data_IF_469632647956
#
_entry.id   IF_469632647956
#
_cell.length_a   1.000
_cell.length_b   1.000
_cell.length_c   1.000
_cell.angle_alpha   90.00
_cell.angle_beta   90.00
_cell.angle_gamma   90.00
#
_symmetry.space_group_name_H-M   'P 1'
#
loop_
_entity.id
_entity.type
_entity.pdbx_description
1 polymer ?
#
# COMPACT_ATOMS: atom_id res chain seq x y z
N UNK A 1 40.89 -5.44 -75.78
CA UNK A 1 42.37 -5.55 -74.83
C UNK A 1 41.94 -3.93 -74.79
N UNK A 2 42.42 -3.66 -73.37
CA UNK A 2 42.01 -4.21 -71.76
C UNK A 2 42.17 -2.73 -71.52
N UNK A 3 41.42 -2.87 -69.71
CA UNK A 3 42.32 -2.01 -68.63
C UNK A 3 41.30 -0.16 -68.27
N UNK A 4 39.91 -0.37 -68.14
CA UNK A 4 39.55 0.76 -67.05
C UNK A 4 40.08 0.67 -65.96
N UNK A 5 40.93 1.78 -65.18
CA UNK A 5 41.49 1.49 -63.75
C UNK A 5 40.27 2.16 -62.96
N UNK A 6 40.29 1.57 -62.00
CA UNK A 6 39.28 1.47 -60.88
C UNK A 6 40.08 2.69 -59.65
N UNK A 7 38.95 3.54 -59.02
CA UNK A 7 39.47 4.70 -58.72
C UNK A 7 38.86 3.99 -56.92
N UNK A 8 39.47 4.19 -55.90
CA UNK A 8 39.16 4.12 -54.45
C UNK A 8 38.23 4.22 -53.86
N UNK A 9 37.13 3.93 -53.35
CA UNK A 9 36.12 4.35 -52.84
C UNK A 9 36.54 5.22 -51.33
N UNK A 10 35.95 6.12 -51.32
CA UNK A 10 35.93 7.15 -50.14
C UNK A 10 35.31 6.54 -49.14
N UNK A 11 35.50 6.06 -47.89
CA UNK A 11 34.64 5.61 -46.97
C UNK A 11 34.42 6.81 -46.07
N UNK A 12 32.97 6.75 -46.03
CA UNK A 12 31.89 7.94 -45.13
C UNK A 12 31.81 7.33 -43.86
N UNK A 13 32.48 8.52 -42.77
CA UNK A 13 32.10 8.38 -41.57
C UNK A 13 30.54 7.34 -41.12
N UNK A 14 30.09 6.26 -39.88
CA UNK A 14 29.39 6.51 -39.08
C UNK A 14 28.16 7.37 -38.93
N UNK A 15 27.08 7.90 -39.45
CA UNK A 15 26.28 8.34 -38.87
C UNK A 15 25.63 7.99 -37.81
N UNK A 16 26.30 8.38 -36.71
CA UNK A 16 25.55 8.41 -35.17
C UNK A 16 24.24 8.89 -35.24
N UNK A 17 23.44 8.05 -34.38
CA UNK A 17 22.69 8.70 -33.66
C UNK A 17 20.82 7.81 -34.28
N UNK A 18 20.97 6.43 -33.31
CA UNK A 18 19.67 5.76 -33.26
C UNK A 18 18.95 7.24 -32.46
N UNK A 19 17.99 7.71 -33.43
CA UNK A 19 16.79 8.13 -32.88
C UNK A 19 16.12 7.41 -31.83
N UNK A 20 16.65 7.81 -30.29
CA UNK A 20 15.22 7.46 -29.28
C UNK A 20 13.99 7.26 -29.85
N UNK A 21 13.19 6.15 -29.55
CA UNK A 21 11.95 6.28 -29.96
C UNK A 21 10.88 6.90 -29.79
N UNK A 22 9.88 8.13 -29.87
CA UNK A 22 9.13 9.07 -29.20
C UNK A 22 8.69 8.43 -28.35
N UNK A 23 8.85 9.29 -27.10
CA UNK A 23 8.06 9.23 -25.82
C UNK A 23 6.71 8.45 -25.83
N UNK A 24 6.28 7.05 -25.54
CA UNK A 24 4.49 7.32 -25.96
C UNK A 24 4.41 8.47 -24.80
N UNK A 25 3.06 8.78 -25.52
CA UNK A 25 2.08 9.83 -24.95
C UNK A 25 1.28 8.68 -23.91
N UNK A 26 1.25 8.29 -22.93
CA UNK A 26 -0.12 7.77 -22.08
C UNK A 26 -0.77 8.25 -21.65
N UNK A 27 -1.51 8.83 -22.23
CA UNK A 27 -2.42 9.47 -21.76
C UNK A 27 -3.36 8.66 -20.81
N UNK A 28 -3.30 9.31 -19.22
CA UNK A 28 -3.81 8.92 -17.94
C UNK A 28 -4.80 7.41 -18.29
N UNK A 29 -3.45 6.34 -17.93
CA UNK A 29 -3.98 4.79 -17.65
C UNK A 29 -4.15 4.50 -16.11
N UNK A 30 -3.90 5.68 -15.27
CA UNK A 30 -3.61 4.98 -13.95
C UNK A 30 -4.45 5.99 -12.79
N UNK A 31 -4.65 5.50 -11.80
CA UNK A 31 -5.14 6.76 -10.72
C UNK A 31 -4.39 8.39 -10.39
N UNK A 32 -5.31 8.76 -10.03
CA UNK A 32 -4.76 10.21 -9.88
C UNK A 32 -4.11 10.09 -8.89
N UNK A 33 -2.53 11.12 -8.18
CA UNK A 33 -1.77 10.31 -7.43
C UNK A 33 -2.27 11.84 -6.89
N UNK A 34 -1.98 12.00 -5.47
CA UNK A 34 -1.64 12.62 -4.16
C UNK A 34 -0.88 12.59 -3.16
N UNK A 35 0.38 13.07 -3.04
CA UNK A 35 1.31 12.96 -1.83
C UNK A 35 0.70 13.31 -0.69
N UNK A 36 0.64 13.07 0.60
CA UNK A 36 0.15 13.57 1.49
C UNK A 36 1.66 15.12 2.12
N UNK A 37 2.47 15.29 1.73
CA UNK A 37 3.50 15.89 2.23
C UNK A 37 4.43 16.05 1.29
N UNK A 38 5.56 16.82 1.19
CA UNK A 38 6.45 17.15 0.18
C UNK A 38 7.42 16.05 0.11
N UNK A 39 8.05 15.48 1.76
CA UNK A 39 8.49 14.55 2.07
C UNK A 39 7.52 12.74 1.08
N UNK A 40 6.57 13.12 1.62
CA UNK A 40 5.88 11.99 0.63
C UNK A 40 5.91 12.03 -0.99
N UNK A 41 5.92 13.07 -1.39
CA UNK A 41 5.96 13.11 -2.65
C UNK A 41 7.70 13.36 -3.23
N UNK A 42 8.48 13.00 -2.40
CA UNK A 42 10.01 12.77 -2.85
C UNK A 42 10.33 11.27 -2.69
N UNK A 43 9.35 10.89 -1.41
CA UNK A 43 9.71 9.25 -1.70
C UNK A 43 9.06 8.32 -2.78
N UNK A 44 7.82 9.26 -3.26
CA UNK A 44 6.87 8.77 -4.43
C UNK A 44 7.96 8.56 -5.49
N UNK A 45 8.82 10.28 -6.10
CA UNK A 45 9.46 10.42 -7.10
C UNK A 45 10.61 9.10 -7.53
N UNK A 46 11.26 8.83 -6.17
CA UNK A 46 12.46 7.84 -6.30
C UNK A 46 11.62 6.28 -6.83
N UNK A 47 10.23 6.30 -6.78
CA UNK A 47 10.19 5.08 -7.41
C UNK A 47 10.61 3.75 -7.36
N UNK A 48 10.96 3.28 -5.73
CA UNK A 48 11.83 2.52 -5.23
C UNK A 48 10.98 1.34 -5.21
N UNK A 49 9.82 1.57 -3.86
CA UNK A 49 8.87 0.57 -3.54
C UNK A 49 7.31 1.01 -3.44
N UNK A 50 6.22 0.28 -4.21
CA UNK A 50 4.99 1.16 -3.49
C UNK A 50 4.34 -0.23 -2.96
N UNK A 51 3.51 0.18 -1.47
CA UNK A 51 2.73 -1.06 -1.19
C UNK A 51 1.19 -0.41 -0.97
N UNK A 52 0.39 -1.40 -1.74
CA UNK A 52 -0.76 -1.43 -2.07
C UNK A 52 -1.84 -1.97 -1.27
N UNK A 53 -2.63 -0.87 -0.45
CA UNK A 53 -3.31 -1.46 1.21
C UNK A 53 -4.81 -1.66 0.45
N UNK A 54 -4.55 -3.09 0.97
CA UNK A 54 -6.08 -3.84 -0.28
C UNK A 54 -7.00 -4.04 1.17
N UNK A 55 -7.93 -3.54 1.78
CA UNK A 55 -8.53 -3.65 2.73
C UNK A 55 -9.68 -4.51 2.22
N UNK A 56 -9.95 -5.62 3.46
CA UNK A 56 -11.05 -6.46 3.70
C UNK A 56 -12.47 -5.98 3.63
N UNK A 57 -13.63 -6.50 3.12
CA UNK A 57 -14.68 -5.66 3.15
C UNK A 57 -15.04 -4.92 2.47
N UNK A 58 -13.92 -4.20 1.61
CA UNK A 58 -14.17 -2.77 0.90
C UNK A 58 -14.66 -3.16 -0.77
N UNK A 59 -16.21 -2.87 -1.15
CA UNK A 59 -16.76 -3.09 -2.29
C UNK A 59 -15.78 -2.36 -3.89
N UNK A 60 -14.62 -1.22 -2.76
CA UNK A 60 -14.04 -0.66 -3.99
C UNK A 60 -13.00 -1.57 -4.19
N UNK A 61 -12.63 -2.55 -3.78
CA UNK A 61 -11.38 -3.40 -4.37
C UNK A 61 -11.87 -4.68 -5.14
N UNK A 62 -12.32 -4.10 -6.24
CA UNK A 62 -12.91 -5.49 -7.47
C UNK A 62 -11.51 -6.17 -7.83
N UNK A 63 -10.97 -7.31 -8.45
CA UNK A 63 -10.13 -7.83 -9.15
C UNK A 63 -9.79 -6.68 -9.87
N UNK A 64 -10.82 -6.31 -11.18
CA UNK A 64 -10.44 -5.40 -12.13
C UNK A 64 -9.78 -4.16 -11.95
N UNK A 65 -9.92 -3.62 -10.74
CA UNK A 65 -9.52 -2.35 -9.80
C UNK A 65 -8.01 -2.91 -9.58
N UNK A 66 -7.87 -4.01 -8.22
CA UNK A 66 -7.09 -4.47 -8.13
C UNK A 66 -5.60 -4.33 -9.40
N UNK A 67 -6.23 -5.11 -10.30
CA UNK A 67 -5.31 -5.43 -11.66
C UNK A 67 -5.14 -4.08 -12.31
N UNK A 68 -6.25 -2.72 -12.41
CA UNK A 68 -4.93 -1.31 -13.06
C UNK A 68 -4.78 -1.11 -11.96
N UNK A 69 -4.47 -0.88 -10.80
CA UNK A 69 -3.79 -0.44 -9.70
C UNK A 69 -2.38 -1.02 -9.18
N UNK A 70 -2.41 -2.49 -9.67
CA UNK A 70 -0.97 -2.95 -10.02
C UNK A 70 -0.27 -3.37 -10.92
N UNK A 71 -0.91 -2.96 -11.96
CA UNK A 71 -0.69 -2.30 -13.63
C UNK A 71 0.81 -1.32 -13.66
N UNK A 72 -0.57 -0.12 -13.05
CA UNK A 72 0.39 1.20 -12.69
C UNK A 72 1.54 0.75 -11.64
N UNK A 73 1.09 0.42 -10.88
CA UNK A 73 2.22 0.37 -9.61
C UNK A 73 3.56 -0.50 -10.30
N UNK A 74 3.33 -1.48 -11.25
CA UNK A 74 4.43 -2.20 -11.66
C UNK A 74 5.15 -1.52 -12.77
N UNK A 75 4.49 -0.81 -13.53
CA UNK A 75 5.23 0.56 -14.55
C UNK A 75 5.93 1.64 -13.65
N UNK A 76 5.66 1.96 -12.62
CA UNK A 76 6.10 2.57 -11.84
C UNK A 76 7.07 2.76 -10.73
N UNK A 77 6.83 1.77 -10.19
CA UNK A 77 8.20 1.25 -9.16
C UNK A 77 8.69 -0.23 -9.08
N UNK A 78 10.10 0.03 -8.88
CA UNK A 78 10.98 -1.28 -8.74
C UNK A 78 10.70 -2.32 -8.54
N UNK A 79 10.00 -2.40 -7.29
CA UNK A 79 9.30 -3.17 -6.21
C UNK A 79 7.82 -2.93 -5.82
N UNK A 80 7.20 -3.92 -5.85
CA UNK A 80 5.44 -3.84 -5.64
C UNK A 80 5.33 -4.56 -4.50
N UNK A 81 4.33 -4.86 -3.45
CA UNK A 81 4.03 -5.32 -2.63
C UNK A 81 2.14 -4.85 -2.79
N UNK A 82 1.54 -6.03 -2.49
CA UNK A 82 -0.15 -5.56 -1.77
C UNK A 82 0.09 -6.00 -0.44
N UNK A 83 -0.40 -5.57 0.12
CA UNK A 83 -0.89 -5.52 1.96
C UNK A 83 -2.36 -5.45 1.74
N UNK A 84 -2.40 -6.62 2.96
CA UNK A 84 -3.80 -6.89 3.70
C UNK A 84 -4.10 -7.47 4.85
N UNK A 85 -4.91 -6.39 5.82
CA UNK A 85 -5.17 -6.43 6.87
C UNK A 85 -5.85 -7.60 7.66
N UNK A 86 -5.89 -8.91 7.07
CA UNK A 86 -6.37 -10.03 6.96
C UNK A 86 -6.52 -10.52 8.00
N UNK A 87 -5.57 -10.60 9.15
CA UNK A 87 -5.40 -10.91 10.77
C UNK A 87 -6.56 -9.93 11.37
N UNK A 88 -6.02 -8.86 11.82
CA UNK A 88 -7.12 -8.01 12.19
C UNK A 88 -8.03 -7.19 11.64
N UNK A 89 -8.68 -8.03 11.11
CA UNK A 89 -10.13 -7.49 10.42
C UNK A 89 -11.08 -8.30 11.51
N UNK A 90 -10.63 -9.51 12.04
CA UNK A 90 -11.96 -9.99 12.86
C UNK A 90 -12.00 -8.89 14.16
N UNK A 91 -11.14 -8.24 14.29
CA UNK A 91 -11.15 -7.06 15.71
C UNK A 91 -12.32 -5.93 15.51
N UNK A 92 -12.35 -5.73 13.83
CA UNK A 92 -13.57 -4.80 13.25
C UNK A 92 -14.59 -5.57 13.44
N UNK A 93 -14.80 -6.92 13.03
CA UNK A 93 -16.13 -7.34 13.48
C UNK A 93 -16.59 -7.90 14.61
N UNK A 94 -15.79 -8.06 15.51
CA UNK A 94 -15.84 -8.11 17.13
C UNK A 94 -16.37 -6.96 17.54
N UNK A 95 -15.72 -5.68 17.25
CA UNK A 95 -16.55 -4.25 17.69
C UNK A 95 -17.31 -3.64 16.72
N UNK A 96 -17.79 -4.45 15.88
CA UNK A 96 -19.38 -4.64 15.32
C UNK A 96 -20.70 -5.46 15.68
N UNK A 97 -20.31 -6.36 16.63
CA UNK A 97 -20.99 -6.85 17.84
C UNK A 97 -21.30 -8.33 17.39
N UNK A 98 -20.12 -9.08 16.25
CA UNK A 98 -19.88 -10.25 15.84
C UNK A 98 -19.56 -11.18 17.34
N UNK A 99 -19.73 -12.60 17.68
CA UNK A 99 -19.12 -13.34 18.84
C UNK A 99 -17.84 -13.70 18.37
N UNK A 100 -16.67 -13.68 18.61
CA UNK A 100 -15.60 -13.35 18.71
C UNK A 100 -15.57 -14.96 17.65
N UNK A 101 -15.57 -16.19 17.98
CA UNK A 101 -15.28 -16.92 16.89
C UNK A 101 -16.54 -17.21 15.42
N UNK A 102 -17.46 -16.18 15.76
CA UNK A 102 -18.22 -16.12 14.31
C UNK A 102 -17.12 -15.09 13.45
N UNK A 103 -16.78 -14.14 14.26
CA UNK A 103 -15.85 -13.19 13.62
C UNK A 103 -14.69 -13.55 12.57
N UNK A 104 -14.06 -13.88 14.01
CA UNK A 104 -12.64 -14.84 13.43
C UNK A 104 -12.91 -15.56 12.27
N UNK A 105 -14.16 -16.60 12.08
CA UNK A 105 -14.16 -16.98 11.21
C UNK A 105 -14.52 -16.58 9.44
N UNK A 106 -15.53 -15.68 9.85
CA UNK A 106 -15.56 -14.35 8.82
C UNK A 106 -14.51 -13.94 8.15
N UNK A 107 -13.80 -13.72 8.74
CA UNK A 107 -12.72 -12.62 8.86
C UNK A 107 -12.12 -13.39 7.88
N UNK A 108 -11.50 -14.58 8.46
CA UNK A 108 -10.80 -15.77 7.38
C UNK A 108 -11.17 -16.36 6.04
N UNK A 109 -12.44 -16.39 6.21
CA UNK A 109 -13.16 -16.82 4.79
C UNK A 109 -13.12 -15.45 3.98
N UNK A 110 -13.34 -14.27 4.10
CA UNK A 110 -13.03 -12.92 3.47
C UNK A 110 -11.44 -12.80 3.02
N UNK A 111 -10.67 -12.95 4.04
CA UNK A 111 -9.37 -12.80 3.63
C UNK A 111 -8.77 -13.82 2.66
N UNK A 112 -9.45 -15.18 2.59
CA UNK A 112 -9.03 -15.92 1.71
C UNK A 112 -9.58 -15.48 0.23
N UNK A 113 -10.69 -15.09 0.58
CA UNK A 113 -11.51 -14.45 -0.57
C UNK A 113 -10.50 -13.30 -1.75
N UNK A 114 -9.94 -12.70 -0.41
CA UNK A 114 -9.73 -11.18 -1.18
C UNK A 114 -8.04 -11.08 -1.92
N UNK A 115 -7.70 -12.62 -1.06
CA UNK A 115 -6.16 -12.95 -1.44
C UNK A 115 -6.39 -13.88 -2.97
N UNK A 116 -7.36 -14.34 -3.17
CA UNK A 116 -7.55 -15.44 -4.48
C UNK A 116 -7.77 -13.68 -5.46
N UNK A 117 -8.31 -12.74 -5.41
CA UNK A 117 -8.65 -11.59 -5.52
C UNK A 117 -7.39 -11.35 -6.61
N UNK A 118 -6.64 -10.93 -5.14
CA UNK A 118 -5.15 -10.33 -5.27
C UNK A 118 -4.21 -11.21 -6.32
N UNK A 119 -4.17 -12.40 -6.14
CA UNK A 119 -3.32 -13.25 -6.65
C UNK A 119 -3.96 -13.70 -8.44
N UNK A 120 -5.08 -13.73 -8.66
CA UNK A 120 -5.77 -13.43 -9.80
C UNK A 120 -5.68 -12.22 -10.81
N UNK A 121 -5.49 -10.87 -9.98
CA UNK A 121 -5.62 -9.66 -10.68
C UNK A 121 -3.21 -9.52 -11.39
N UNK A 122 -2.91 -10.22 -10.02
CA UNK A 122 -1.17 -9.92 -10.15
C UNK A 122 -1.08 -10.88 -11.45
N UNK A 123 -1.48 -12.16 -11.70
CA UNK A 123 -1.53 -12.80 -12.49
C UNK A 123 -2.17 -12.37 -14.19
N UNK A 124 -2.99 -11.12 -13.80
CA UNK A 124 -3.31 -10.70 -15.16
C UNK A 124 -2.62 -9.49 -15.62
N UNK A 125 -1.40 -9.44 -15.00
CA UNK A 125 -0.53 -8.03 -15.21
C UNK A 125 0.81 -9.26 -15.71
N UNK A 126 0.67 -10.31 -15.30
CA UNK A 126 1.89 -10.80 -15.50
C UNK A 126 3.24 -10.97 -14.29
N UNK A 127 2.68 -11.18 -13.47
CA UNK A 127 3.35 -10.85 -12.18
C UNK A 127 4.36 -12.64 -11.84
N UNK A 128 5.71 -12.33 -12.37
CA UNK A 128 5.93 -14.02 -11.89
C UNK A 128 5.78 -14.81 -10.86
N UNK A 129 6.19 -14.17 -9.39
CA UNK A 129 5.79 -14.64 -8.31
C UNK A 129 4.56 -13.66 -7.34
N UNK A 130 3.33 -14.13 -7.96
CA UNK A 130 2.09 -13.23 -7.38
C UNK A 130 1.85 -13.19 -5.61
N UNK A 131 2.43 -14.64 -5.19
CA UNK A 131 2.18 -15.10 -4.12
C UNK A 131 3.11 -14.22 -2.89
N UNK A 132 4.27 -13.95 -3.35
CA UNK A 132 5.63 -13.40 -3.04
C UNK A 132 5.06 -12.41 -2.73
N UNK A 133 4.24 -11.65 -3.22
CA UNK A 133 4.25 -10.18 -3.43
C UNK A 133 3.12 -9.60 -2.48
N UNK A 134 2.11 -10.56 -1.83
CA UNK A 134 0.92 -10.31 -1.11
C UNK A 134 1.86 -10.58 0.65
N UNK A 135 1.57 -8.84 1.18
CA UNK A 135 1.62 -9.35 2.69
C UNK A 135 0.38 -9.49 3.33
N UNK A 136 0.50 -10.41 3.80
CA UNK A 136 -0.52 -10.42 4.86
C UNK A 136 -0.50 -11.16 6.13
N UNK A 137 -1.10 -11.47 7.13
CA UNK A 137 -0.72 -12.01 8.34
C UNK A 137 -0.18 -13.36 8.43
N UNK A 138 -0.37 -14.15 7.44
CA UNK A 138 0.66 -15.35 6.91
C UNK A 138 2.59 -15.04 6.92
N UNK A 139 2.36 -13.91 5.87
CA UNK A 139 3.83 -13.48 5.80
C UNK A 139 4.27 -12.93 6.72
N UNK A 140 3.71 -12.03 7.79
CA UNK A 140 4.08 -10.82 8.81
C UNK A 140 4.44 -11.70 10.01
N UNK A 141 3.83 -13.26 9.86
CA UNK A 141 4.35 -13.58 11.23
C UNK A 141 5.50 -14.81 11.54
N UNK A 142 6.16 -13.89 12.09
CA UNK A 142 8.03 -14.15 12.32
C UNK A 142 8.99 -13.13 11.59
N UNK A 143 8.45 -11.73 10.90
CA UNK A 143 8.62 -10.83 10.49
C UNK A 143 8.95 -9.68 11.84
N UNK A 144 10.25 -10.14 12.62
CA UNK A 144 11.01 -9.67 13.99
C UNK A 144 10.90 -8.03 13.20
N UNK A 145 10.34 -7.21 12.09
CA UNK A 145 11.30 -5.58 12.29
C UNK A 145 9.35 -5.30 12.24
N UNK A 146 8.57 -5.82 12.30
CA UNK A 146 7.13 -5.55 11.37
C UNK A 146 6.43 -6.14 13.13
N UNK A 147 6.84 -7.02 13.85
CA UNK A 147 6.78 -7.82 15.11
C UNK A 147 6.81 -6.60 15.85
N UNK A 148 8.25 -6.01 16.33
CA UNK A 148 8.50 -4.60 17.26
C UNK A 148 7.84 -3.49 16.69
N UNK A 149 7.47 -2.96 15.81
CA UNK A 149 6.63 -2.17 15.71
C UNK A 149 5.53 -2.19 15.41
N UNK A 150 4.59 -3.33 15.43
CA UNK A 150 3.40 -3.21 16.29
C UNK A 150 3.34 -3.24 17.94
N UNK A 151 4.45 -4.27 18.31
CA UNK A 151 4.73 -3.93 20.38
C UNK A 151 4.90 -1.99 20.62
N UNK A 152 5.54 -1.51 19.67
CA UNK A 152 5.94 -0.52 20.28
C UNK A 152 4.58 0.51 19.97
N UNK A 153 3.56 0.43 19.02
CA UNK A 153 2.66 0.89 18.72
C UNK A 153 1.49 0.65 20.02
N UNK A 154 1.47 -0.57 20.42
CA UNK A 154 0.63 -0.87 21.10
C UNK A 154 1.35 -0.18 22.50
N UNK A 155 2.89 -0.33 22.70
CA UNK A 155 2.71 0.27 23.50
C UNK A 155 2.47 1.67 24.29
N UNK A 156 2.39 2.48 23.04
CA UNK A 156 2.66 3.87 23.20
C UNK A 156 1.19 4.31 23.50
N UNK A 157 0.23 3.25 22.49
CA UNK A 157 -1.52 3.18 22.80
C UNK A 157 -1.98 3.26 24.45
N UNK A 158 -1.02 2.05 25.30
CA UNK A 158 -1.00 2.23 26.31
C UNK A 158 -0.35 3.14 27.39
N UNK A 159 0.36 3.52 27.08
CA UNK A 159 1.56 4.57 27.61
C UNK A 159 0.94 6.19 27.75
N UNK A 160 0.54 6.72 26.45
CA UNK A 160 0.61 8.18 25.86
C UNK A 160 -0.88 8.24 25.64
N UNK A 161 -2.02 8.89 26.85
CA UNK A 161 -3.25 9.21 26.55
C UNK A 161 -3.64 10.49 25.39
N UNK A 162 -2.89 10.87 24.50
CA UNK A 162 -3.32 11.50 23.38
C UNK A 162 -2.96 10.75 22.08
N UNK A 163 -2.49 9.72 21.88
CA UNK A 163 -1.99 9.27 20.83
C UNK A 163 -3.10 7.83 21.12
N UNK A 164 -3.40 7.49 22.71
CA UNK A 164 -4.59 6.47 22.53
C UNK A 164 -6.23 7.44 22.29
N UNK A 165 -6.04 8.39 22.33
CA UNK A 165 -7.38 8.87 22.02
C UNK A 165 -7.58 9.80 20.65
N UNK A 166 -6.40 9.64 19.81
CA UNK A 166 -6.64 9.49 18.38
C UNK A 166 -6.37 8.23 17.52
N UNK A 167 -6.00 7.22 18.34
CA UNK A 167 -6.43 5.98 17.81
C UNK A 167 -7.86 5.56 18.27
N UNK A 168 -8.70 6.32 19.44
CA UNK A 168 -10.11 5.90 19.46
C UNK A 168 -10.95 6.51 18.34
N UNK A 169 -10.44 7.43 17.98
CA UNK A 169 -11.10 8.58 16.70
C UNK A 169 -11.60 8.04 15.64
N UNK A 170 -9.92 7.58 15.36
CA UNK A 170 -10.06 6.34 14.28
C UNK A 170 -10.85 5.00 14.23
N UNK A 171 -10.29 4.53 15.48
CA UNK A 171 -11.45 3.39 15.82
C UNK A 171 -13.15 3.83 15.69
N UNK A 172 -13.15 4.72 16.17
CA UNK A 172 -14.67 5.47 15.71
C UNK A 172 -15.28 5.49 14.16
N UNK A 173 -14.29 6.00 13.34
CA UNK A 173 -14.70 5.85 12.34
C UNK A 173 -14.13 4.78 11.54
N UNK A 174 -13.86 3.84 11.57
CA UNK A 174 -13.56 2.50 11.18
C UNK A 174 -15.68 2.11 11.42
N UNK A 175 -15.69 2.17 12.82
CA UNK A 175 -16.97 1.73 12.96
C UNK A 175 -18.43 2.52 12.35
N UNK A 176 -18.25 3.76 11.84
CA UNK A 176 -19.04 4.90 11.83
C UNK A 176 -20.12 4.21 11.08
N UNK A 177 -19.81 3.32 9.93
CA UNK A 177 -20.75 2.90 8.93
C UNK A 177 -21.38 1.44 9.18
N UNK A 178 -21.14 0.79 10.27
CA UNK A 178 -21.09 -0.32 11.27
C UNK A 178 -21.88 -0.80 12.30
N UNK A 179 -22.01 0.32 12.74
CA UNK A 179 -22.42 0.10 14.48
C UNK A 179 -23.25 1.89 14.35
N UNK A 180 -24.41 1.76 15.03
CA UNK A 180 -25.07 2.77 15.78
C UNK A 180 -24.06 3.73 16.67
N UNK A 181 -24.74 5.07 16.40
CA UNK A 181 -23.83 5.77 17.35
C UNK A 181 -24.05 5.75 18.48
N UNK A 182 -24.84 5.31 19.01
CA UNK A 182 -25.27 5.25 20.86
C UNK A 182 -24.57 3.76 21.16
N UNK A 183 -24.12 2.99 20.32
CA UNK A 183 -23.69 1.65 20.72
C UNK A 183 -21.88 2.03 20.60
N UNK A 184 -21.49 3.36 20.30
CA UNK A 184 -20.02 3.62 20.47
C UNK A 184 -19.52 3.81 21.79
N UNK A 185 -18.94 2.85 22.48
CA UNK A 185 -18.39 2.95 23.38
C UNK A 185 -17.01 2.61 23.49
N UNK A 186 -15.90 3.47 24.46
CA UNK A 186 -14.57 3.40 24.50
C UNK A 186 -14.00 1.80 24.05
N UNK A 187 -14.50 1.00 24.96
CA UNK A 187 -14.10 -0.22 24.99
C UNK A 187 -14.05 -1.25 23.60
N UNK A 188 -15.12 -0.75 22.81
CA UNK A 188 -15.64 -0.83 20.76
C UNK A 188 -14.63 -0.34 20.04
N UNK A 189 -14.54 1.10 20.40
CA UNK A 189 -13.60 1.81 19.75
C UNK A 189 -12.41 1.16 19.81
N UNK A 190 -11.26 0.99 21.40
CA UNK A 190 -10.27 0.38 21.36
C UNK A 190 -10.16 -1.03 20.40
N UNK A 191 -11.17 -1.63 20.66
CA UNK A 191 -11.40 -2.73 19.86
C UNK A 191 -10.77 -2.43 18.24
N UNK A 192 -11.73 -1.68 18.03
CA UNK A 192 -11.69 -1.31 16.74
C UNK A 192 -10.17 -0.51 16.33
N UNK A 193 -9.54 0.32 17.26
CA UNK A 193 -8.40 0.77 17.08
C UNK A 193 -7.37 0.50 16.57
N UNK A 194 -7.24 -1.49 17.52
CA UNK A 194 -6.06 -2.42 17.13
C UNK A 194 -6.15 -2.68 15.71
N UNK A 195 -7.02 -2.59 14.98
CA UNK A 195 -6.93 -2.87 13.41
C UNK A 195 -6.10 -1.45 12.86
N UNK A 196 -6.32 -0.22 13.16
CA UNK A 196 -5.71 0.32 12.78
C UNK A 196 -3.98 0.10 12.84
N UNK A 197 -3.80 -0.26 14.68
CA UNK A 197 -2.50 -0.01 15.08
C UNK A 197 -1.40 -1.39 14.71
N UNK A 198 -2.10 -2.57 13.60
CA UNK A 198 -1.67 -3.38 13.15
C UNK A 198 -1.33 -2.94 11.68
N UNK A 199 -2.48 -1.87 10.77
CA UNK A 199 -1.44 -1.15 9.90
C UNK A 199 -0.43 -0.03 9.81
N UNK A 200 -0.37 0.27 11.10
CA UNK A 200 0.87 1.42 11.48
C UNK A 200 1.88 1.44 11.04
N UNK A 201 2.45 0.57 11.34
CA UNK A 201 3.63 -0.07 10.77
C UNK A 201 4.34 -0.20 9.24
N UNK A 202 3.28 -0.35 8.72
CA UNK A 202 3.24 0.22 7.21
C UNK A 202 3.04 1.45 6.78
N UNK A 203 2.23 2.32 7.50
CA UNK A 203 2.04 3.87 7.31
C UNK A 203 3.13 4.59 7.28
N UNK A 204 3.95 4.09 7.97
CA UNK A 204 5.56 4.71 8.74
C UNK A 204 6.98 3.97 8.46
N UNK A 205 6.62 2.46 8.27
CA UNK A 205 7.66 2.02 8.48
C UNK A 205 7.87 0.79 7.22
N UNK A 206 7.28 0.83 6.27
CA UNK A 206 7.10 -0.31 4.96
C UNK A 206 8.63 -0.05 4.86
N UNK A 207 9.54 0.28 4.28
CA UNK A 207 10.87 0.44 3.84
C UNK A 207 11.16 -0.34 4.97
N UNK A 208 11.39 -0.38 6.16
CA UNK A 208 12.03 -1.38 7.33
C UNK A 208 11.68 -2.43 7.17
N UNK A 209 10.45 -2.92 7.28
CA UNK A 209 9.68 -3.88 6.84
C UNK A 209 9.71 -5.08 5.88
N UNK A 210 9.96 -4.47 4.53
CA UNK A 210 10.19 -4.80 3.74
C UNK A 210 11.86 -5.18 2.92
N UNK A 211 12.71 -3.94 3.53
CA UNK A 211 14.03 -4.11 3.71
C UNK A 211 14.35 -3.17 2.35
N UNK A 212 13.68 -2.14 1.88
CA UNK A 212 14.11 -1.22 1.03
C UNK A 212 14.27 0.01 1.26
N UNK A 213 15.33 1.30 0.98
CA UNK A 213 15.03 2.37 1.17
C UNK A 213 14.51 3.67 0.83
N UNK A 214 13.57 3.57 0.18
CA UNK A 214 12.54 3.87 0.48
C UNK A 214 10.71 3.50 -0.21
N UNK A 215 9.87 3.78 0.35
CA UNK A 215 8.63 3.02 0.23
C UNK A 215 7.49 4.40 0.10
N UNK A 216 6.72 3.69 -0.62
CA UNK A 216 5.23 4.34 -0.71
C UNK A 216 3.91 3.72 -0.34
N UNK A 217 3.28 4.05 0.67
CA UNK A 217 2.18 3.38 0.73
C UNK A 217 0.97 4.04 0.18
N UNK A 218 -0.31 3.41 -0.28
CA UNK A 218 -1.01 3.92 -1.91
C UNK A 218 -2.65 3.14 -1.14
N UNK A 219 -3.31 4.45 -0.92
CA UNK A 219 -4.68 4.40 -0.90
C UNK A 219 -5.60 5.09 -0.95
N UNK A 220 -6.68 4.72 -1.61
CA UNK A 220 -7.66 5.48 -2.28
C UNK A 220 -8.57 6.71 -1.30
N UNK A 221 -8.20 6.62 0.08
CA UNK A 221 -8.95 7.20 1.30
C UNK A 221 -8.17 7.16 2.48
N UNK A 222 -7.13 7.97 2.84
CA UNK A 222 -6.64 7.97 4.31
C UNK A 222 -7.59 8.32 5.77
N UNK A 223 -7.03 7.77 6.15
CA UNK A 223 -8.10 8.42 7.77
C UNK A 223 -6.97 9.50 8.14
N UNK A 224 -8.09 10.63 8.61
CA UNK A 224 -7.74 11.91 9.32
C UNK A 224 -6.36 11.66 10.21
N UNK A 225 -6.23 10.24 10.76
CA UNK A 225 -5.02 10.26 11.91
C UNK A 225 -3.85 9.33 10.87
N UNK A 226 -3.93 9.44 9.46
CA UNK A 226 -2.22 9.13 9.20
C UNK A 226 -2.04 10.61 8.53
N UNK A 227 -2.93 11.51 8.35
CA UNK A 227 -2.78 13.16 7.75
C UNK A 227 -2.11 13.69 8.95
N UNK A 228 -2.29 13.27 10.16
CA UNK A 228 -1.97 13.84 11.47
C UNK A 228 -0.22 13.23 11.59
N UNK A 229 -0.12 11.70 11.05
CA UNK A 229 1.07 11.81 11.53
C UNK A 229 2.06 11.83 10.75
N UNK A 230 1.62 12.24 9.39
CA UNK A 230 2.66 12.66 8.32
C UNK A 230 2.98 14.48 8.56
N UNK A 231 1.99 14.94 9.48
CA UNK A 231 2.33 16.52 10.14
C UNK A 231 2.92 16.23 11.09
N UNK A 232 3.80 15.14 11.50
CA UNK A 232 4.21 15.27 13.05
C UNK A 232 3.45 16.02 14.02
N UNK A 233 1.95 15.43 14.24
CA UNK A 233 1.05 15.98 14.85
C UNK A 233 0.63 14.89 16.14
N UNK A 234 0.97 13.55 15.85
CA UNK A 234 1.54 12.65 16.74
C UNK A 234 2.64 11.91 17.27
N UNK A 235 2.61 11.59 18.77
CA UNK A 235 4.30 11.03 19.24
C UNK A 235 4.61 10.08 18.47
N UNK A 236 3.75 9.32 17.38
CA UNK A 236 4.98 7.92 16.13
C UNK A 236 4.52 9.60 15.09
N UNK A 237 5.70 8.97 14.39
CA UNK A 237 5.76 9.18 12.72
C UNK A 237 6.20 8.53 12.27
N UNK A 238 6.27 8.74 10.48
CA UNK A 238 6.97 7.91 9.38
C UNK A 238 8.51 8.19 9.58
N UNK A 239 9.07 7.20 9.48
CA UNK A 239 10.52 6.76 9.30
C UNK A 239 11.30 7.48 8.05
N UNK A 240 12.20 8.06 7.64
CA UNK A 240 12.74 8.46 6.65
C UNK A 240 12.61 7.49 5.20
N UNK A 241 12.61 8.09 4.49
CA UNK A 241 12.54 7.92 3.01
C UNK A 241 10.91 6.86 3.08
N UNK A 242 9.89 7.07 4.07
CA UNK A 242 8.52 6.62 3.93
C UNK A 242 7.48 7.60 3.66
N UNK A 243 6.74 7.27 2.62
CA UNK A 243 5.71 8.35 2.02
C UNK A 243 4.10 7.30 2.36
N UNK A 244 3.23 8.81 1.86
CA UNK A 244 1.78 8.02 1.38
C UNK A 244 1.19 8.51 0.73
N UNK A 245 0.52 7.90 -0.23
CA UNK A 245 -0.16 8.73 -1.29
C UNK A 245 -1.66 8.39 -1.45
N UNK A 246 -2.37 9.36 -1.30
CA UNK A 246 -3.74 9.14 -2.04
C UNK A 246 -4.10 8.59 -3.49
N UNK A 247 -5.04 7.79 -3.90
CA UNK A 247 -5.43 7.56 -5.15
C UNK A 247 -6.57 8.03 -5.22
N UNK A 248 -6.73 8.31 -6.70
CA UNK A 248 -7.81 8.72 -6.92
C UNK A 248 -8.48 7.49 -7.45
N UNK A 249 -9.89 7.77 -8.17
CA UNK A 249 -10.56 7.00 -9.11
C UNK A 249 -9.60 6.59 -10.20
N UNK A 250 -9.97 5.46 -10.61
CA UNK A 250 -9.58 4.86 -11.64
C UNK A 250 -10.13 4.52 -12.60
N UNK A 251 -10.25 4.68 -14.22
CA UNK A 251 -11.06 4.22 -14.86
C UNK A 251 -11.66 3.21 -15.18
#
# INVERSE_FOLDING_TARGET
MSGTPETPGVIAPPRSGDAAPPARDTAEEGPRVRPLSPSCASAFDKGEHACLGISPFNGYFTTERITVLARWALDRFSTVHLYMPDGPSALTLEASGYPRRRASAKARRQANYLRNKMIRALDAVGAAEPQGMILDSGTLAGNRRYERLLGEAHALFDADAAFQEACLDAGRWILADRVESAELTTERMGIAARYLLAELPFFTHTPHIVGTASSVFCYHRPPDFVERLFQRRLPWGPQDGQGFVQLGPVP
#
